data_IF_937506179247
#
_entry.id   IF_937506179247
#
_cell.length_a   1.000
_cell.length_b   1.000
_cell.length_c   1.000
_cell.angle_alpha   90.00
_cell.angle_beta   90.00
_cell.angle_gamma   90.00
#
_symmetry.space_group_name_H-M   'P 1'
#
loop_
_entity.id
_entity.type
_entity.pdbx_description
1 polymer ?
#
# COMPACT_ATOMS: atom_id res chain seq x y z
N UNK A 1 23.16 4.90 17.29
CA UNK A 1 22.82 4.78 15.65
C UNK A 1 21.96 6.21 15.22
N UNK A 2 22.44 6.84 14.25
CA UNK A 2 21.17 7.39 13.79
C UNK A 2 20.47 7.08 12.65
N UNK A 3 19.35 6.77 12.11
CA UNK A 3 19.18 6.42 10.93
C UNK A 3 18.35 7.47 10.02
N UNK A 4 18.57 7.26 8.74
CA UNK A 4 18.75 8.21 7.87
C UNK A 4 17.90 7.36 6.40
N UNK A 5 16.24 8.64 6.23
CA UNK A 5 15.82 8.00 4.81
C UNK A 5 16.66 8.76 3.38
N UNK A 6 17.00 7.57 2.42
CA UNK A 6 17.32 8.03 1.24
C UNK A 6 16.83 7.40 -0.19
N UNK A 7 16.29 8.73 -0.82
CA UNK A 7 15.56 8.28 -1.80
C UNK A 7 16.86 8.66 -3.39
N UNK A 8 16.60 7.61 -3.52
CA UNK A 8 17.71 7.68 -5.07
C UNK A 8 16.72 7.17 -6.06
N UNK A 9 17.29 7.88 -7.23
CA UNK A 9 16.97 7.39 -8.31
C UNK A 9 17.29 6.12 -9.21
N UNK A 10 15.86 5.62 -10.16
CA UNK A 10 16.13 3.92 -10.00
C UNK A 10 17.71 3.66 -11.18
N UNK A 11 17.93 4.35 -11.70
CA UNK A 11 19.23 4.87 -12.66
C UNK A 11 20.62 4.52 -11.71
N UNK A 12 20.11 5.00 -10.62
CA UNK A 12 21.51 5.75 -9.81
C UNK A 12 21.88 4.18 -8.74
N UNK A 13 20.64 3.11 -8.66
CA UNK A 13 20.63 2.27 -7.41
C UNK A 13 21.73 1.47 -7.71
N UNK A 14 22.15 0.76 -8.84
CA UNK A 14 23.82 0.09 -8.99
C UNK A 14 25.23 0.47 -8.59
N UNK A 15 25.16 1.72 -9.04
CA UNK A 15 26.40 3.10 -8.44
C UNK A 15 26.10 3.26 -6.75
N UNK A 16 24.86 3.43 -6.64
CA UNK A 16 24.95 3.40 -5.05
C UNK A 16 25.01 2.63 -4.17
N UNK A 17 24.75 1.16 -4.72
CA UNK A 17 24.87 -0.15 -4.29
C UNK A 17 26.61 -0.50 -3.93
N UNK A 18 27.40 -0.04 -5.01
CA UNK A 18 28.71 -0.48 -5.17
C UNK A 18 29.34 0.57 -4.14
N UNK A 19 29.23 2.05 -4.40
CA UNK A 19 29.67 3.03 -2.94
C UNK A 19 29.17 2.38 -1.83
N UNK A 20 28.25 1.83 -1.07
CA UNK A 20 27.81 1.12 0.04
C UNK A 20 28.89 0.23 0.55
N UNK A 21 28.91 -0.69 -0.58
CA UNK A 21 29.78 -1.77 -0.08
C UNK A 21 31.03 -1.08 -0.17
N UNK A 22 31.65 -0.31 -0.47
CA UNK A 22 33.08 0.31 -0.54
C UNK A 22 33.09 0.55 0.81
N UNK A 23 32.04 0.99 1.62
CA UNK A 23 31.88 1.73 2.86
C UNK A 23 31.04 0.92 3.68
N UNK A 24 30.89 -0.37 3.94
CA UNK A 24 30.10 -1.77 4.52
C UNK A 24 30.44 -1.47 5.70
N UNK A 25 32.12 -1.14 6.86
CA UNK A 25 32.40 -0.81 7.88
C UNK A 25 31.86 0.59 8.08
N UNK A 26 30.90 1.35 7.39
CA UNK A 26 30.05 2.80 7.99
C UNK A 26 28.82 2.39 7.78
N UNK A 27 28.31 2.10 7.12
CA UNK A 27 27.31 2.35 6.41
C UNK A 27 26.35 0.67 6.34
N UNK A 28 25.24 0.60 6.90
CA UNK A 28 24.63 -0.68 6.91
C UNK A 28 23.39 -0.55 6.14
N UNK A 29 23.34 -1.56 5.23
CA UNK A 29 21.98 -1.69 4.39
C UNK A 29 20.69 -2.31 5.14
N UNK A 30 19.49 -1.69 5.64
CA UNK A 30 18.43 -2.68 6.30
C UNK A 30 17.54 -2.30 5.46
N UNK A 31 17.20 -3.71 4.67
CA UNK A 31 16.08 -4.08 3.99
C UNK A 31 15.01 -3.98 4.74
N UNK A 32 13.79 -3.55 4.39
CA UNK A 32 12.27 -3.22 5.21
C UNK A 32 11.53 -4.68 5.05
N UNK A 33 11.67 -5.71 6.62
CA UNK A 33 11.37 -6.68 6.73
C UNK A 33 10.01 -6.94 6.48
N UNK A 34 9.41 -6.19 6.07
CA UNK A 34 7.52 -6.42 5.68
C UNK A 34 7.57 -6.51 3.90
N UNK A 35 8.60 -6.23 3.24
CA UNK A 35 9.01 -5.96 2.11
C UNK A 35 9.74 -7.55 1.38
N UNK A 36 10.54 -7.93 2.48
CA UNK A 36 11.10 -9.33 1.84
C UNK A 36 9.67 -10.77 2.19
N UNK A 37 9.15 -10.60 3.12
CA UNK A 37 8.06 -11.14 3.39
C UNK A 37 6.50 -11.04 2.39
N UNK A 38 6.32 -9.76 1.89
CA UNK A 38 5.15 -8.62 1.19
C UNK A 38 5.98 -7.77 0.41
N UNK A 39 6.16 -7.86 -1.01
CA UNK A 39 6.82 -6.67 -2.07
C UNK A 39 5.45 -5.82 -2.10
N UNK A 40 4.43 -5.92 -1.73
CA UNK A 40 3.12 -4.68 -1.83
C UNK A 40 2.40 -4.46 -0.46
N UNK A 41 3.36 -4.53 0.59
CA UNK A 41 2.87 -4.20 2.06
C UNK A 41 2.82 -3.11 2.24
N UNK A 42 3.60 -2.15 1.96
CA UNK A 42 3.01 -0.60 1.65
C UNK A 42 1.88 0.14 0.87
N UNK A 43 1.76 -0.81 -0.47
CA UNK A 43 0.52 -0.53 -1.32
C UNK A 43 -0.59 -1.06 -0.36
N UNK A 44 -0.87 -2.42 0.34
CA UNK A 44 -1.98 -2.74 0.88
C UNK A 44 -2.29 -2.33 1.89
N UNK A 45 -1.06 -1.59 2.94
CA UNK A 45 -1.19 -0.70 4.29
C UNK A 45 -2.00 0.49 3.50
N UNK A 46 -1.76 1.07 2.44
CA UNK A 46 -2.30 2.62 2.07
C UNK A 46 -3.67 2.23 1.39
N UNK A 47 -4.23 1.24 0.74
CA UNK A 47 -5.72 0.53 0.65
C UNK A 47 -6.36 0.88 1.97
N UNK A 48 -5.65 -0.37 3.08
CA UNK A 48 -6.56 -0.36 3.82
C UNK A 48 -6.54 0.63 5.08
N UNK A 49 -5.59 2.16 5.31
CA UNK A 49 -6.24 3.26 5.90
C UNK A 49 -7.48 3.64 4.93
N UNK A 50 -7.45 3.86 3.69
CA UNK A 50 -8.66 4.35 2.66
C UNK A 50 -9.64 4.14 2.88
N UNK A 51 -9.96 2.38 2.52
CA UNK A 51 -11.08 2.00 3.24
C UNK A 51 -11.58 2.50 4.78
N UNK A 52 -10.86 2.06 5.69
CA UNK A 52 -10.97 2.77 6.63
C UNK A 52 -10.84 3.63 6.81
N UNK A 53 -10.86 4.69 6.88
CA UNK A 53 -11.00 6.46 6.48
C UNK A 53 -12.94 6.09 5.46
N UNK A 54 -12.69 5.79 4.45
CA UNK A 54 -14.00 5.74 3.65
C UNK A 54 -15.01 5.18 4.55
N UNK A 55 -14.95 3.81 5.23
CA UNK A 55 -15.81 3.58 6.64
C UNK A 55 -16.23 4.82 7.67
N UNK A 56 -14.99 5.29 8.15
CA UNK A 56 -15.02 6.05 8.92
C UNK A 56 -16.14 7.52 8.58
N UNK A 57 -15.92 7.95 7.47
CA UNK A 57 -16.30 9.09 6.85
C UNK A 57 -18.06 8.63 6.11
N UNK A 58 -18.11 7.68 6.03
CA UNK A 58 -19.63 7.09 6.05
C UNK A 58 -19.70 6.85 4.15
N UNK A 59 -18.76 6.95 3.00
CA UNK A 59 -18.55 6.97 1.84
C UNK A 59 -18.76 5.60 1.24
N UNK A 60 -18.32 4.75 2.49
CA UNK A 60 -17.89 3.47 2.39
C UNK A 60 -19.35 2.32 2.91
N UNK A 61 -19.94 2.30 3.37
CA UNK A 61 -21.23 2.37 4.78
C UNK A 61 -20.89 0.30 4.82
N UNK A 62 -20.87 0.35 6.22
CA UNK A 62 -20.32 -1.60 6.21
C UNK A 62 -22.12 -1.48 6.41
N UNK A 63 -22.52 -2.35 5.06
CA UNK A 63 -23.62 -2.74 4.80
C UNK A 63 -23.97 -4.21 6.01
N UNK A 64 -25.00 -4.21 6.03
CA UNK A 64 -25.94 -5.73 6.57
C UNK A 64 -26.05 -6.74 5.13
N UNK A 65 -26.35 -7.85 5.66
CA UNK A 65 -26.78 -8.65 4.57
C UNK A 65 -28.01 -8.40 3.34
N UNK A 66 -29.15 -7.75 4.07
CA UNK A 66 -30.50 -7.26 3.54
C UNK A 66 -29.97 -5.55 2.61
N UNK A 67 -29.75 -5.03 3.34
CA UNK A 67 -28.99 -3.69 2.75
C UNK A 67 -28.13 -4.19 1.33
N UNK A 68 -26.98 -4.80 1.80
CA UNK A 68 -26.22 -5.28 0.70
C UNK A 68 -27.25 -6.08 -0.54
N UNK A 69 -27.94 -6.62 -0.22
CA UNK A 69 -28.85 -7.43 -1.08
C UNK A 69 -29.60 -6.59 -1.89
N UNK A 70 -30.43 -5.27 -1.01
CA UNK A 70 -31.14 -4.25 -1.69
C UNK A 70 -30.28 -3.69 -2.81
N UNK A 71 -28.77 -3.15 -2.49
CA UNK A 71 -27.76 -1.90 -3.30
C UNK A 71 -27.99 -2.60 -4.71
N UNK A 72 -27.46 -4.36 -4.22
CA UNK A 72 -27.54 -5.42 -5.60
C UNK A 72 -28.76 -5.30 -6.39
N UNK A 73 -30.04 -5.93 -6.05
CA UNK A 73 -30.73 -5.51 -6.98
C UNK A 73 -30.85 -4.30 -7.45
N UNK A 74 -30.60 -3.06 -7.01
CA UNK A 74 -30.93 -1.97 -7.94
C UNK A 74 -29.73 -1.55 -8.39
N UNK A 75 -28.45 -2.19 -8.36
CA UNK A 75 -27.67 -2.30 -9.47
C UNK A 75 -27.80 -2.78 -10.66
N UNK A 76 -28.11 -4.23 -10.36
CA UNK A 76 -28.73 -5.34 -11.41
C UNK A 76 -29.94 -4.49 -12.48
N UNK A 77 -30.89 -3.76 -11.88
CA UNK A 77 -31.83 -3.16 -12.38
C UNK A 77 -31.29 -1.90 -13.11
N UNK A 78 -30.39 -1.51 -12.38
CA UNK A 78 -29.91 -0.07 -13.18
C UNK A 78 -29.31 -0.95 -14.85
N UNK A 79 -28.40 -1.67 -14.72
CA UNK A 79 -27.76 -2.33 -15.70
C UNK A 79 -28.62 -3.21 -16.83
N UNK A 80 -29.92 -3.27 -16.06
CA UNK A 80 -30.89 -4.07 -17.73
C UNK A 80 -31.99 -2.98 -18.03
N UNK A 81 -31.69 -1.57 -17.47
CA UNK A 81 -32.52 -0.39 -17.86
C UNK A 81 -31.78 0.37 -18.59
N UNK A 82 -30.69 0.27 -19.52
CA UNK A 82 -30.01 0.70 -20.26
C UNK A 82 -29.74 -0.26 -21.59
#
# INVERSE_FOLDING_TARGET
>A
MQTLSVNIKENFVDEFLKFVNNNNNKITIEQDKNLKLDPYFHQRQKHLKKIRQQIDDGTMPMLNENEFNQELDKFIKNLNAN
#
